data_IF_498533878086
#
_entry.id   IF_498533878086
#
_cell.length_a   1.000
_cell.length_b   1.000
_cell.length_c   1.000
_cell.angle_alpha   90.00
_cell.angle_beta   90.00
_cell.angle_gamma   90.00
#
_symmetry.space_group_name_H-M   'P 1'
#
loop_
_entity.id
_entity.type
_entity.pdbx_description
1 polymer ?
#
# COMPACT_ATOMS: atom_id res chain seq x y z
N UNK A 1 2.95 0.62 9.08
CA UNK A 1 3.64 -0.31 9.85
C UNK A 1 2.13 -0.92 10.64
N UNK A 2 0.88 -0.71 9.98
CA UNK A 2 -0.23 -1.52 9.96
C UNK A 2 -0.28 -3.12 8.72
N UNK A 3 -0.24 -2.70 7.48
CA UNK A 3 -0.02 -3.67 6.68
C UNK A 3 0.87 -4.66 6.74
N UNK A 4 2.09 -4.08 7.36
CA UNK A 4 2.74 -5.25 7.72
C UNK A 4 2.24 -6.03 9.42
N UNK A 5 1.72 -5.36 10.13
CA UNK A 5 1.24 -5.57 11.23
C UNK A 5 0.20 -6.73 10.93
N UNK A 6 -1.12 -6.75 9.85
CA UNK A 6 -2.35 -7.49 9.36
C UNK A 6 -1.57 -8.84 8.44
N UNK A 7 -0.54 -8.47 8.00
CA UNK A 7 0.82 -9.40 7.29
C UNK A 7 0.60 -10.57 7.99
N UNK A 8 1.71 -9.54 8.88
CA UNK A 8 1.87 -10.51 10.00
C UNK A 8 1.18 -11.83 10.83
N UNK A 9 -0.01 -10.82 11.30
CA UNK A 9 -1.28 -11.65 11.90
C UNK A 9 -1.51 -12.55 10.89
N UNK A 10 -1.94 -12.32 9.72
CA UNK A 10 -2.45 -13.27 8.60
C UNK A 10 -1.44 -14.51 8.27
N UNK A 11 -0.05 -14.20 8.34
CA UNK A 11 0.54 -14.91 8.25
C UNK A 11 0.95 -15.99 8.99
N UNK A 12 0.23 -16.03 10.53
CA UNK A 12 0.24 -16.32 11.57
C UNK A 12 -0.72 -17.93 11.37
N UNK A 13 -2.16 -17.06 10.93
CA UNK A 13 -3.04 -18.11 10.06
C UNK A 13 -3.01 -18.77 8.92
N UNK A 14 -1.53 -18.58 7.87
CA UNK A 14 -1.13 -18.78 6.75
C UNK A 14 -0.49 -20.10 6.46
N UNK A 15 -0.04 -20.61 7.94
CA UNK A 15 0.76 -21.92 7.93
C UNK A 15 0.19 -23.24 7.20
N UNK A 16 -1.26 -23.15 7.87
CA UNK A 16 -1.81 -24.01 7.46
C UNK A 16 -2.05 -24.37 5.75
N UNK A 17 -1.74 -23.36 4.81
CA UNK A 17 -2.40 -23.31 3.74
C UNK A 17 -1.02 -23.45 3.02
N UNK A 18 0.23 -23.26 3.51
CA UNK A 18 1.41 -23.82 2.66
C UNK A 18 1.83 -25.84 2.71
N UNK A 19 1.33 -26.20 3.75
CA UNK A 19 1.58 -27.68 3.64
C UNK A 19 0.31 -28.38 2.90
N UNK A 20 -0.32 -27.40 2.20
CA UNK A 20 -1.70 -28.08 1.57
C UNK A 20 -0.63 -27.78 0.01
N UNK A 21 0.19 -27.17 -0.53
CA UNK A 21 1.02 -26.90 -1.53
C UNK A 21 1.71 -28.11 -1.72
N UNK A 22 2.55 -28.72 -0.48
CA UNK A 22 3.97 -29.95 -0.96
C UNK A 22 2.97 -31.28 -1.32
N UNK A 23 1.81 -31.32 -1.01
CA UNK A 23 0.88 -32.95 -1.05
C UNK A 23 0.19 -33.00 -2.45
N UNK A 24 -0.39 -32.07 -3.27
CA UNK A 24 -0.84 -31.14 -4.41
C UNK A 24 -0.21 -31.13 -5.44
N UNK A 25 1.23 -31.11 -5.66
CA UNK A 25 2.25 -31.23 -6.34
C UNK A 25 3.50 -32.58 -6.64
N UNK A 26 2.77 -33.44 -6.12
CA UNK A 26 3.17 -34.85 -5.86
C UNK A 26 2.10 -35.87 -6.56
N UNK A 27 1.15 -35.20 -6.71
CA UNK A 27 -0.19 -36.39 -7.51
C UNK A 27 -0.53 -36.17 -8.88
N UNK A 28 -0.14 -34.61 -9.11
CA UNK A 28 -0.52 -34.33 -10.58
C UNK A 28 0.54 -35.29 -11.49
N UNK A 29 1.79 -35.80 -10.97
CA UNK A 29 2.86 -36.67 -12.03
C UNK A 29 3.06 -37.81 -12.77
N UNK A 30 1.77 -38.09 -12.09
CA UNK A 30 0.92 -40.30 -12.59
C UNK A 30 0.30 -40.51 -13.11
N UNK A 31 -0.50 -39.19 -13.73
CA UNK A 31 -1.49 -39.69 -14.53
C UNK A 31 -1.71 -38.86 -15.83
N UNK A 32 -0.53 -38.73 -16.74
CA UNK A 32 -0.69 -38.30 -18.40
C UNK A 32 0.26 -39.15 -19.17
N UNK A 33 -0.07 -40.33 -19.22
CA UNK A 33 1.26 -40.96 -20.29
C UNK A 33 0.64 -41.79 -20.79
N UNK A 34 -0.30 -41.59 -22.11
CA UNK A 34 -1.00 -42.76 -22.71
C UNK A 34 -1.01 -41.86 -24.27
N UNK A 35 -1.04 -42.40 -25.40
CA UNK A 35 -1.57 -41.75 -26.66
C UNK A 35 -1.56 -40.65 -26.81
N UNK A 36 -1.17 -40.26 -28.46
CA UNK A 36 -0.24 -40.71 -29.19
C UNK A 36 0.19 -40.11 -30.74
N UNK A 37 1.05 -40.05 -31.41
CA UNK A 37 1.55 -40.15 -32.79
C UNK A 37 0.86 -38.49 -33.40
N UNK A 38 1.94 -37.79 -34.01
CA UNK A 38 2.37 -37.84 -35.07
C UNK A 38 3.18 -36.16 -35.83
N UNK A 39 3.89 -36.14 -36.36
CA UNK A 39 5.08 -34.75 -37.57
C UNK A 39 4.12 -33.73 -37.40
N UNK A 40 4.83 -32.84 -38.05
CA UNK A 40 6.23 -32.43 -38.38
C UNK A 40 6.30 -31.14 -38.33
N UNK A 41 8.06 -30.86 -38.38
CA UNK A 41 8.54 -29.15 -38.82
C UNK A 41 7.56 -28.27 -38.91
N UNK A 42 8.49 -26.27 -38.29
CA UNK A 42 8.83 -25.65 -38.91
C UNK A 42 9.37 -24.79 -37.96
N UNK A 43 10.69 -24.51 -37.70
CA UNK A 43 10.96 -23.04 -36.96
C UNK A 43 11.65 -22.02 -37.96
N UNK A 44 11.17 -20.93 -37.88
CA UNK A 44 11.52 -19.77 -38.03
C UNK A 44 12.15 -19.26 -37.03
N UNK A 45 13.13 -18.57 -36.65
CA UNK A 45 13.92 -17.77 -35.90
C UNK A 45 13.67 -16.15 -35.72
N UNK A 46 12.85 -15.89 -34.34
CA UNK A 46 12.84 -15.13 -33.85
C UNK A 46 13.69 -13.81 -33.63
N UNK A 47 13.84 -12.88 -34.12
CA UNK A 47 14.67 -12.27 -34.49
C UNK A 47 14.78 -10.50 -33.58
N UNK A 48 15.40 -10.95 -31.97
CA UNK A 48 15.39 -10.09 -31.04
C UNK A 48 16.05 -8.91 -30.57
N UNK A 49 15.64 -7.90 -32.16
CA UNK A 49 16.46 -6.48 -32.01
C UNK A 49 15.60 -5.64 -32.96
N UNK A 50 14.16 -5.44 -32.29
CA UNK A 50 13.28 -4.41 -32.82
C UNK A 50 12.65 -3.37 -31.35
N UNK A 51 13.20 -1.70 -31.78
CA UNK A 51 13.40 -1.26 -30.77
C UNK A 51 12.14 -0.70 -30.20
N UNK A 52 12.07 0.25 -28.89
CA UNK A 52 10.62 0.27 -28.71
C UNK A 52 9.51 1.87 -29.08
N UNK A 53 9.61 1.15 -29.97
CA UNK A 53 8.59 1.89 -31.31
C UNK A 53 7.49 1.46 -31.25
N UNK A 54 7.00 0.31 -30.79
CA UNK A 54 5.48 -0.34 -30.99
C UNK A 54 4.88 -1.17 -30.12
N UNK A 55 4.64 -0.27 -28.92
CA UNK A 55 3.87 -0.78 -28.12
C UNK A 55 2.90 -0.39 -28.55
N UNK A 56 1.57 -0.53 -29.37
CA UNK A 56 0.18 -0.32 -29.67
C UNK A 56 -0.60 -0.03 -28.60
N UNK A 57 -0.75 1.21 -27.64
CA UNK A 57 -1.64 1.04 -26.93
C UNK A 57 -3.07 1.23 -26.82
N UNK A 58 -3.96 1.07 -28.14
CA UNK A 58 -4.97 0.79 -28.68
C UNK A 58 -5.50 -0.50 -28.37
N UNK A 59 -4.51 -1.37 -28.77
CA UNK A 59 -5.05 -3.02 -28.18
C UNK A 59 -4.56 -3.22 -27.01
N UNK A 60 -4.72 -1.76 -26.02
CA UNK A 60 -5.01 -2.52 -24.02
C UNK A 60 -6.15 -3.43 -24.62
N UNK A 61 -6.10 -4.69 -24.67
CA UNK A 61 -7.23 -5.99 -24.70
C UNK A 61 -8.46 -5.08 -23.83
N UNK A 62 -10.21 -4.64 -24.97
CA UNK A 62 -10.97 -4.27 -23.71
C UNK A 62 -11.82 -5.92 -23.03
N UNK A 63 -11.66 -6.85 -23.72
CA UNK A 63 -11.75 -8.06 -23.14
C UNK A 63 -10.73 -8.05 -21.71
N UNK A 64 -9.80 -7.87 -21.38
CA UNK A 64 -9.28 -7.79 -19.86
C UNK A 64 -9.90 -6.40 -19.03
N UNK A 65 -9.87 -5.50 -19.78
CA UNK A 65 -10.81 -4.77 -18.67
C UNK A 65 -12.22 -4.99 -18.53
N UNK A 66 -12.70 -5.74 -19.56
CA UNK A 66 -14.53 -6.53 -19.06
C UNK A 66 -14.30 -7.53 -18.36
N UNK A 67 -13.28 -8.79 -18.30
CA UNK A 67 -13.19 -9.93 -17.77
C UNK A 67 -12.63 -8.84 -15.94
N UNK A 68 -12.07 -8.05 -16.14
CA UNK A 68 -11.89 -7.11 -14.69
C UNK A 68 -12.56 -6.66 -14.58
N UNK A 69 -13.44 -6.25 -14.55
CA UNK A 69 -15.08 -5.73 -14.69
C UNK A 69 -16.29 -6.47 -14.07
N UNK A 70 -16.11 -7.93 -14.80
CA UNK A 70 -16.60 -8.72 -14.49
C UNK A 70 -15.97 -9.57 -13.23
N UNK A 71 -14.99 -10.12 -12.43
CA UNK A 71 -14.02 -10.16 -11.50
C UNK A 71 -14.60 -9.26 -9.95
N UNK A 72 -14.88 -8.04 -10.50
CA UNK A 72 -15.29 -6.88 -9.72
C UNK A 72 -16.93 -6.55 -9.37
N UNK A 73 -17.35 -7.24 -8.40
CA UNK A 73 -18.86 -6.92 -7.84
C UNK A 73 -18.38 -5.66 -7.75
N UNK A 74 -18.37 -4.04 -7.78
CA UNK A 74 -18.58 -2.94 -6.83
C UNK A 74 -19.59 -2.92 -6.30
N UNK A 75 -21.13 -3.58 -5.91
CA UNK A 75 -21.64 -3.23 -5.09
C UNK A 75 -21.62 -4.54 -3.81
N UNK A 76 -20.68 -4.89 -3.99
CA UNK A 76 -20.00 -5.85 -2.61
C UNK A 76 -19.95 -5.40 -1.28
N UNK A 77 -20.35 -5.34 -0.29
CA UNK A 77 -20.05 -4.17 0.74
C UNK A 77 -19.13 -4.24 1.33
N UNK A 78 -18.09 -5.72 1.15
CA UNK A 78 -17.02 -5.36 1.35
C UNK A 78 -15.86 -4.88 0.79
N UNK A 79 -15.95 -4.64 -0.43
CA UNK A 79 -15.30 -3.44 -1.24
C UNK A 79 -15.69 -2.46 -1.22
N UNK A 80 -17.04 -1.74 -0.64
CA UNK A 80 -17.12 -0.65 -0.68
C UNK A 80 -16.87 0.02 0.87
N UNK A 81 -16.29 -0.95 1.90
CA UNK A 81 -16.25 -0.56 3.12
C UNK A 81 -14.71 -0.59 2.92
N UNK A 82 -13.82 -1.12 2.15
CA UNK A 82 -12.43 -1.14 1.94
C UNK A 82 -12.17 0.35 1.59
N UNK A 83 -12.61 0.62 0.48
CA UNK A 83 -12.52 2.27 -0.38
C UNK A 83 -13.05 3.14 0.77
N UNK A 84 -13.98 3.23 1.25
CA UNK A 84 -14.43 3.97 2.69
C UNK A 84 -13.68 4.29 3.44
N UNK A 85 -13.16 3.28 3.82
CA UNK A 85 -11.74 2.93 4.41
C UNK A 85 -10.53 3.61 4.02
N UNK A 86 -9.91 3.62 3.01
CA UNK A 86 -8.88 3.90 2.28
C UNK A 86 -9.28 5.50 2.19
N UNK A 87 -10.31 6.15 2.02
CA UNK A 87 -10.04 7.38 1.82
C UNK A 87 -10.76 8.44 2.96
N UNK A 88 -11.58 7.44 4.05
CA UNK A 88 -11.43 8.41 5.41
C UNK A 88 -10.00 8.63 5.96
N UNK A 89 -9.50 7.58 5.87
CA UNK A 89 -8.37 7.63 6.67
C UNK A 89 -7.20 9.00 6.80
N UNK A 90 -7.06 9.04 5.21
CA UNK A 90 -6.11 10.83 4.61
C UNK A 90 -6.74 11.17 5.22
N UNK A 91 -8.73 11.86 4.39
CA UNK A 91 -8.54 12.92 5.03
C UNK A 91 -9.49 12.87 6.57
N UNK A 92 -9.31 12.01 7.20
CA UNK A 92 -9.79 11.98 8.97
C UNK A 92 -8.03 12.82 9.44
N UNK A 93 -6.93 11.85 9.32
CA UNK A 93 -6.31 12.96 10.02
C UNK A 93 -5.63 14.36 9.83
N UNK A 94 -5.99 14.67 8.33
CA UNK A 94 -5.78 15.90 7.73
C UNK A 94 -6.72 16.80 8.36
N UNK A 95 -7.80 16.37 8.33
CA UNK A 95 -8.74 17.75 8.41
C UNK A 95 -8.85 17.59 10.52
N UNK A 96 -8.82 16.36 11.14
CA UNK A 96 -8.39 16.75 12.82
C UNK A 96 -6.89 17.39 12.79
N UNK A 97 -6.06 17.35 12.27
CA UNK A 97 -4.61 18.07 12.47
C UNK A 97 -5.06 19.03 11.92
N UNK A 98 -5.39 19.77 11.08
CA UNK A 98 -5.68 20.91 10.56
C UNK A 98 -6.38 22.12 11.82
N UNK A 99 -7.48 21.00 12.06
CA UNK A 99 -8.71 21.57 13.20
C UNK A 99 -7.89 21.85 14.86
N UNK A 100 -6.53 21.25 15.10
CA UNK A 100 -6.03 21.06 16.38
C UNK A 100 -4.91 22.04 15.79
N UNK A 101 -4.16 22.49 15.10
CA UNK A 101 -3.14 23.42 14.53
C UNK A 101 -3.87 24.77 15.08
N UNK A 102 -5.60 24.65 14.30
CA UNK A 102 -6.35 26.43 14.32
C UNK A 102 -6.69 26.49 15.91
N UNK A 103 -7.30 25.61 16.39
CA UNK A 103 -8.15 25.51 17.57
C UNK A 103 -7.35 25.58 19.01
N UNK A 104 -5.97 24.18 18.80
CA UNK A 104 -5.81 23.69 19.94
C UNK A 104 -6.57 23.19 20.81
N UNK A 105 -7.78 22.62 20.07
CA UNK A 105 -8.87 21.70 20.97
C UNK A 105 -8.12 20.32 21.64
N UNK A 106 -7.55 19.40 20.68
CA UNK A 106 -7.12 18.43 21.73
C UNK A 106 -5.93 18.64 22.66
N UNK A 107 -5.21 19.94 22.28
CA UNK A 107 -4.27 20.49 23.55
C UNK A 107 -5.06 20.60 24.62
N UNK A 108 -6.21 21.38 24.63
CA UNK A 108 -6.89 21.88 25.69
C UNK A 108 -7.60 20.48 26.41
N UNK A 109 -8.27 19.67 25.68
CA UNK A 109 -8.66 18.52 25.89
C UNK A 109 -7.71 17.58 26.66
N UNK A 110 -7.21 17.35 26.36
CA UNK A 110 -5.84 16.45 27.30
C UNK A 110 -5.08 16.84 27.68
N UNK A 111 -4.96 18.37 27.98
CA UNK A 111 -4.11 18.94 29.14
C UNK A 111 -2.97 19.40 28.78
N UNK A 112 -2.24 19.10 27.81
CA UNK A 112 -0.86 18.86 27.16
C UNK A 112 -1.28 18.70 25.54
N UNK A 113 -0.01 19.13 24.73
CA UNK A 113 0.03 18.76 23.28
C UNK A 113 0.79 17.26 22.83
N UNK A 114 2.03 16.66 24.06
CA UNK A 114 2.24 15.72 23.70
C UNK A 114 1.45 14.93 23.88
N UNK A 115 0.74 14.55 25.04
CA UNK A 115 -0.68 13.48 25.51
C UNK A 115 -1.98 13.33 24.45
N UNK A 116 -2.07 15.14 23.82
CA UNK A 116 -3.12 14.87 22.59
C UNK A 116 -2.82 14.64 21.43
N UNK A 117 -1.11 14.68 20.98
CA UNK A 117 -0.55 13.91 20.06
C UNK A 117 -0.47 12.74 20.01
N UNK A 118 -0.30 11.93 21.12
CA UNK A 118 0.13 10.18 21.32
C UNK A 118 -1.34 9.69 21.29
N UNK A 119 -2.61 10.38 21.64
CA UNK A 119 -3.83 10.34 21.72
C UNK A 119 -4.30 9.67 20.69
N UNK A 120 -3.83 10.73 19.33
CA UNK A 120 -4.23 11.19 18.04
C UNK A 120 -3.36 9.60 17.17
N UNK A 121 -2.40 9.73 17.95
CA UNK A 121 -1.26 8.88 17.21
C UNK A 121 -2.18 7.10 17.75
N UNK A 122 -2.35 6.91 18.66
CA UNK A 122 -3.28 5.53 18.50
C UNK A 122 -4.61 5.35 18.12
N UNK A 123 -5.14 7.11 18.13
CA UNK A 123 -6.61 6.65 16.98
C UNK A 123 -5.80 6.39 15.68
N UNK A 124 -5.07 6.83 14.79
CA UNK A 124 -4.89 6.92 13.72
C UNK A 124 -4.10 5.76 13.46
N UNK A 125 -3.52 5.15 14.38
CA UNK A 125 -3.04 3.34 14.44
C UNK A 125 -4.39 2.44 13.87
N UNK A 126 -5.13 2.81 15.31
CA UNK A 126 -6.26 1.79 15.35
C UNK A 126 -7.29 2.12 13.25
N UNK A 127 -7.16 3.29 13.25
CA UNK A 127 -7.96 3.44 11.53
C UNK A 127 -7.30 2.69 11.23
N UNK A 128 -5.92 2.69 10.76
CA UNK A 128 -5.18 2.66 9.86
C UNK A 128 -5.33 0.87 9.78
N UNK A 129 -5.42 -0.22 10.94
CA UNK A 129 -5.35 -1.47 11.20
C UNK A 129 -6.56 -1.87 10.96
N UNK A 130 -7.97 -1.13 10.97
CA UNK A 130 -9.56 -1.09 11.09
C UNK A 130 -8.97 -1.01 8.74
N UNK A 131 -8.49 -0.27 8.27
CA UNK A 131 -8.37 -0.15 6.80
C UNK A 131 -7.56 -1.07 5.94
N UNK A 132 -6.60 -1.83 6.92
CA UNK A 132 -5.98 -2.55 6.18
C UNK A 132 -6.84 -4.16 6.60
N UNK A 133 -7.27 -4.45 7.39
CA UNK A 133 -7.90 -5.12 7.64
C UNK A 133 -9.28 -5.64 6.73
N UNK A 134 -9.93 -4.27 6.46
CA UNK A 134 -10.70 -3.88 5.49
C UNK A 134 -10.26 -4.57 4.48
N UNK A 135 -9.30 -4.24 3.76
CA UNK A 135 -8.58 -4.03 2.39
C UNK A 135 -8.83 -5.59 2.41
N UNK A 136 -7.63 -6.64 3.37
CA UNK A 136 -7.39 -8.30 3.20
C UNK A 136 -8.75 -8.79 3.41
N UNK A 137 -9.78 -8.36 3.99
CA UNK A 137 -11.28 -9.01 3.93
C UNK A 137 -11.85 -8.86 2.79
N UNK A 138 -11.56 -7.38 1.53
CA UNK A 138 -12.43 -7.13 0.72
C UNK A 138 -11.65 -8.27 -0.25
N UNK A 139 -10.11 -8.46 -0.19
CA UNK A 139 -9.34 -9.62 -1.23
C UNK A 139 -9.54 -10.41 -1.54
N UNK A 140 -9.61 -11.10 -0.25
CA UNK A 140 -10.37 -12.34 0.22
C UNK A 140 -11.70 -13.11 -0.29
N UNK A 141 -12.08 -11.94 -0.14
CA UNK A 141 -14.01 -12.14 -0.65
C UNK A 141 -13.68 -12.38 -2.09
N UNK A 142 -13.43 -11.93 -3.20
CA UNK A 142 -13.31 -11.85 -4.52
C UNK A 142 -12.35 -13.08 -5.23
N UNK A 143 -12.79 -13.79 -6.32
CA UNK A 143 -11.99 -14.78 -6.98
C UNK A 143 -10.40 -14.38 -7.25
N UNK A 144 -9.76 -15.20 -7.39
CA UNK A 144 -8.15 -14.94 -8.08
C UNK A 144 -8.29 -15.07 -9.04
N UNK A 145 -7.33 -13.98 -9.58
CA UNK A 145 -7.11 -14.27 -11.13
C UNK A 145 -6.00 -15.27 -11.66
N UNK A 146 -6.29 -15.97 -12.63
CA UNK A 146 -5.17 -17.02 -12.70
C UNK A 146 -4.59 -16.08 -13.74
N UNK A 147 -4.30 -15.19 -13.88
CA UNK A 147 -2.99 -14.47 -15.33
C UNK A 147 -1.94 -14.13 -13.67
N UNK A 148 -2.32 -13.75 -12.97
CA UNK A 148 -1.56 -13.03 -11.59
C UNK A 148 -1.55 -14.40 -10.07
N UNK A 149 -1.61 -15.67 -11.06
CA UNK A 149 -1.43 -16.66 -9.99
C UNK A 149 -0.02 -18.00 -10.45
N UNK A 150 1.14 -17.02 -11.09
CA UNK A 150 2.53 -17.92 -11.04
C UNK A 150 3.22 -16.85 -9.59
N UNK A 151 4.61 -18.44 -9.80
CA UNK A 151 5.36 -17.86 -9.36
C UNK A 151 6.12 -16.33 -9.46
N UNK A 152 6.43 -15.86 -10.37
CA UNK A 152 7.21 -15.04 -10.63
C UNK A 152 6.55 -13.68 -9.50
N UNK A 153 5.27 -13.27 -9.92
CA UNK A 153 4.03 -12.37 -9.61
C UNK A 153 4.09 -12.79 -8.02
N UNK A 154 4.19 -14.09 -7.74
CA UNK A 154 4.08 -14.27 -5.79
C UNK A 154 5.55 -13.63 -5.57
N UNK A 155 6.34 -14.22 -5.81
CA UNK A 155 7.93 -13.09 -5.53
C UNK A 155 8.20 -11.52 -5.53
N UNK A 156 7.89 -11.59 -7.31
CA UNK A 156 7.25 -9.67 -7.24
C UNK A 156 7.13 -9.21 -6.09
N UNK A 157 5.76 -9.59 -5.74
CA UNK A 157 5.05 -8.74 -4.52
C UNK A 157 6.00 -9.17 -3.40
N UNK A 158 6.44 -10.66 -2.99
CA UNK A 158 7.18 -10.44 -1.92
C UNK A 158 7.70 -9.32 -1.56
N UNK A 159 9.07 -8.86 -2.73
CA UNK A 159 9.96 -8.58 -3.29
C UNK A 159 9.47 -6.55 -2.73
N UNK A 160 8.43 -6.46 -3.46
CA UNK A 160 7.69 -5.35 -3.22
C UNK A 160 7.29 -4.91 -1.75
N UNK A 161 6.48 -5.75 -1.34
CA UNK A 161 6.38 -6.29 0.01
C UNK A 161 7.41 -5.64 1.18
N UNK A 162 8.78 -6.55 1.15
CA UNK A 162 9.81 -6.12 1.79
C UNK A 162 10.69 -5.08 1.33
N UNK A 163 10.52 -4.38 0.41
CA UNK A 163 11.20 -2.95 0.17
C UNK A 163 10.13 -1.86 0.83
N UNK A 164 8.89 -2.06 0.01
CA UNK A 164 8.17 -0.93 1.25
C UNK A 164 8.11 -1.07 3.01
N UNK A 165 8.18 -2.38 3.01
CA UNK A 165 8.54 -2.42 4.40
C UNK A 165 9.91 -1.57 5.33
N UNK A 166 10.90 -2.12 4.75
CA UNK A 166 11.78 -1.14 4.96
C UNK A 166 11.44 0.41 4.74
N UNK A 167 11.42 1.13 3.90
CA UNK A 167 10.84 1.98 3.66
C UNK A 167 9.65 2.42 4.68
N UNK A 168 9.15 1.93 5.02
CA UNK A 168 8.10 2.28 6.08
C UNK A 168 8.58 2.06 7.32
N UNK A 169 9.62 1.07 7.75
CA UNK A 169 10.61 0.61 9.50
C UNK A 169 11.64 2.16 9.03
N UNK A 170 11.74 2.65 7.45
CA UNK A 170 13.08 3.11 8.21
C UNK A 170 12.57 4.45 8.58
N UNK A 171 11.18 5.25 8.36
CA UNK A 171 11.04 6.43 7.55
C UNK A 171 10.14 6.56 9.18
N UNK A 172 9.63 5.33 9.76
CA UNK A 172 9.19 5.64 11.30
C UNK A 172 10.12 5.78 12.19
N UNK A 173 12.03 4.73 12.07
CA UNK A 173 12.83 5.04 12.71
C UNK A 173 13.49 6.38 12.90
N UNK A 174 13.55 7.13 11.76
CA UNK A 174 13.87 8.47 11.75
C UNK A 174 12.81 9.75 12.37
N UNK A 175 11.77 9.22 11.64
CA UNK A 175 10.57 10.38 12.08
C UNK A 175 10.37 10.36 13.72
N UNK A 176 9.99 8.96 14.30
CA UNK A 176 9.72 9.04 15.49
C UNK A 176 8.03 8.96 15.60
N UNK A 177 7.67 8.46 16.73
CA UNK A 177 6.13 8.81 17.02
C UNK A 177 5.45 10.28 16.69
N UNK A 178 5.89 11.16 17.05
CA UNK A 178 5.43 12.75 17.05
C UNK A 178 5.66 13.01 15.16
N UNK A 179 6.95 12.57 14.83
CA UNK A 179 6.92 12.91 13.42
C UNK A 179 5.93 12.29 12.47
N UNK A 180 5.74 11.35 13.07
CA UNK A 180 5.15 9.81 11.88
C UNK A 180 3.88 10.56 12.18
N UNK A 181 2.94 11.11 13.47
CA UNK A 181 1.55 11.67 13.45
C UNK A 181 1.26 12.94 13.85
N UNK A 182 1.80 13.47 12.81
CA UNK A 182 1.42 15.01 12.73
C UNK A 182 1.80 15.45 13.99
N UNK A 183 2.71 15.05 14.52
CA UNK A 183 2.77 16.26 16.04
C UNK A 183 3.48 17.75 15.83
N UNK A 184 4.03 18.14 14.38
CA UNK A 184 3.48 19.43 13.81
C UNK A 184 2.79 20.54 13.95
N UNK A 185 2.17 19.74 14.07
CA UNK A 185 0.43 20.61 14.13
C UNK A 185 -0.50 21.00 15.08
N UNK A 186 0.47 20.12 16.55
CA UNK A 186 0.68 20.35 17.62
C UNK A 186 1.47 21.06 18.31
N UNK A 187 2.12 21.41 17.86
CA UNK A 187 3.97 22.51 17.69
C UNK A 187 4.68 21.36 18.36
N UNK A 188 4.66 20.55 17.92
CA UNK A 188 6.12 19.53 18.13
C UNK A 188 7.12 19.01 17.14
N UNK A 189 7.30 20.47 17.02
CA UNK A 189 8.41 20.63 15.70
C UNK A 189 9.73 20.07 15.63
N UNK A 190 9.91 18.96 14.64
CA UNK A 190 11.47 18.72 14.62
C UNK A 190 12.42 19.96 14.24
N UNK A 191 13.59 20.03 14.58
CA UNK A 191 14.78 20.83 14.77
C UNK A 191 14.90 21.23 12.91
N UNK A 192 15.28 20.32 12.19
CA UNK A 192 15.05 20.55 10.78
C UNK A 192 13.84 19.24 10.17
N UNK A 193 13.75 19.06 8.97
CA UNK A 193 12.60 18.17 8.31
C UNK A 193 14.14 17.26 7.67
N UNK A 194 13.80 15.56 8.09
CA UNK A 194 14.81 14.71 8.19
C UNK A 194 15.40 14.45 6.36
N UNK A 195 16.13 14.81 6.37
CA UNK A 195 16.84 14.38 4.37
C UNK A 195 17.46 12.97 4.68
N UNK A 196 17.64 12.01 5.90
CA UNK A 196 18.63 10.78 5.73
C UNK A 196 17.59 9.92 4.99
N UNK A 197 18.33 8.62 5.11
CA UNK A 197 17.68 7.67 4.63
C UNK A 197 16.30 7.49 5.19
N UNK A 198 14.78 7.08 4.68
CA UNK A 198 14.51 6.39 3.54
C UNK A 198 14.01 8.36 2.80
N UNK A 199 14.44 9.50 3.35
CA UNK A 199 13.92 10.41 2.67
C UNK A 199 14.84 11.29 1.57
N UNK A 200 15.95 11.10 1.67
CA UNK A 200 16.99 11.24 0.33
C UNK A 200 16.58 10.61 -0.63
N UNK A 201 16.32 9.03 -0.75
CA UNK A 201 16.16 8.33 -2.16
C UNK A 201 14.30 8.88 -2.91
N UNK A 202 13.64 9.47 -2.01
CA UNK A 202 12.08 10.03 -2.67
C UNK A 202 11.35 10.36 -1.49
N UNK A 203 10.89 10.92 -1.80
CA UNK A 203 9.87 12.13 -0.94
C UNK A 203 8.54 11.24 -0.24
N UNK A 204 8.46 11.44 0.66
CA UNK A 204 6.89 10.93 1.10
C UNK A 204 7.30 9.10 1.59
N UNK A 205 8.43 8.59 1.52
CA UNK A 205 8.59 7.41 1.45
C UNK A 205 7.59 6.21 2.25
N UNK A 206 7.24 6.74 3.72
CA UNK A 206 5.93 6.28 4.06
C UNK A 206 5.01 5.56 3.55
N UNK A 207 4.59 7.08 2.54
CA UNK A 207 3.17 6.52 1.83
C UNK A 207 3.49 5.82 1.07
N UNK A 208 4.55 5.81 0.31
CA UNK A 208 4.75 4.95 -1.20
C UNK A 208 5.25 3.44 -0.38
N UNK A 209 6.06 3.22 0.41
CA UNK A 209 6.19 2.64 0.84
C UNK A 209 4.81 1.42 1.22
N UNK A 210 4.10 2.33 1.95
CA UNK A 210 2.79 1.37 2.41
C UNK A 210 1.78 0.79 1.14
N UNK A 211 1.58 2.07 0.06
CA UNK A 211 1.40 1.35 -1.61
C UNK A 211 2.01 0.83 -1.81
N UNK A 212 3.05 0.03 -1.58
CA UNK A 212 3.94 -0.83 -2.21
C UNK A 212 3.69 -2.20 -1.52
N UNK A 213 3.40 -1.57 -0.17
CA UNK A 213 2.86 -3.54 0.79
C UNK A 213 1.78 -3.37 0.37
N UNK A 214 0.77 -2.84 -0.25
CA UNK A 214 -0.80 -3.31 -0.53
C UNK A 214 -0.28 -3.98 -1.92
N UNK A 215 0.49 -3.41 -2.71
CA UNK A 215 0.39 -4.11 -3.74
C UNK A 215 1.14 -5.51 -3.94
N UNK A 216 2.35 -5.27 -2.88
CA UNK A 216 2.67 -6.85 -2.99
C UNK A 216 1.89 -7.86 -2.53
N UNK A 217 0.86 -7.29 -1.36
CA UNK A 217 -0.24 -8.05 -0.83
C UNK A 217 -1.01 -8.69 -1.63
N UNK A 218 -1.54 -7.50 -2.91
CA UNK A 218 -2.16 -7.82 -3.95
C UNK A 218 -1.82 -8.74 -5.01
N UNK A 219 -0.53 -8.78 -5.09
CA UNK A 219 0.18 -9.50 -6.24
C UNK A 219 -0.20 -11.20 -5.13
N UNK A 220 0.53 -11.06 -4.12
CA UNK A 220 1.06 -12.30 -3.42
C UNK A 220 -0.48 -12.89 -3.25
N UNK A 221 -1.49 -12.55 -3.66
CA UNK A 221 -2.83 -13.03 -3.29
C UNK A 221 -3.47 -13.64 -4.30
N UNK A 222 -2.97 -13.06 -5.54
CA UNK A 222 -3.24 -13.16 -6.91
C UNK A 222 -4.40 -12.29 -7.41
N UNK A 223 -4.81 -11.14 -6.36
CA UNK A 223 -6.29 -10.42 -6.21
C UNK A 223 -6.25 -9.24 -7.20
N UNK A 224 -7.07 -8.81 -8.09
CA UNK A 224 -7.19 -7.91 -9.15
C UNK A 224 -7.90 -7.03 -8.18
N UNK A 225 -9.04 -7.15 -7.27
CA UNK A 225 -9.25 -6.51 -6.18
C UNK A 225 -8.30 -5.57 -5.38
N UNK A 226 -7.36 -6.74 -4.82
CA UNK A 226 -6.11 -5.68 -4.02
C UNK A 226 -5.35 -4.54 -4.99
N UNK A 227 -4.82 -4.84 -6.32
CA UNK A 227 -4.50 -4.46 -7.30
C UNK A 227 -4.92 -3.21 -7.22
N UNK A 228 -6.62 -3.00 -7.63
CA UNK A 228 -7.31 -1.97 -7.49
C UNK A 228 -7.41 -0.96 -6.34
N UNK A 229 -7.30 -1.62 -5.10
CA UNK A 229 -7.55 -0.91 -3.92
C UNK A 229 -6.23 -0.46 -3.36
N UNK A 230 -5.13 -0.85 -4.36
CA UNK A 230 -4.07 -0.46 -3.86
C UNK A 230 -3.57 0.95 -4.81
N UNK A 231 -4.25 1.06 -5.77
CA UNK A 231 -4.54 2.34 -6.76
C UNK A 231 -5.47 3.08 -6.25
N UNK A 232 -6.20 2.81 -5.88
CA UNK A 232 -7.03 3.51 -4.59
C UNK A 232 -6.65 4.06 -3.39
N UNK A 233 -5.33 3.73 -3.05
CA UNK A 233 -4.78 3.75 -1.91
C UNK A 233 -3.78 5.10 -2.29
N UNK A 234 -3.12 4.71 -3.07
CA UNK A 234 -2.14 5.22 -4.28
C UNK A 234 -2.32 6.74 -4.34
N UNK A 235 -3.47 7.25 -5.08
CA UNK A 235 -4.34 8.25 -5.24
C UNK A 235 -4.81 8.73 -4.17
N UNK A 236 -4.99 8.00 -3.34
CA UNK A 236 -5.59 9.01 -1.94
C UNK A 236 -4.66 9.18 -0.96
N UNK A 237 -3.50 9.02 -0.93
CA UNK A 237 -2.39 9.17 -0.84
C UNK A 237 -1.31 10.62 -1.80
N UNK A 238 -2.02 10.50 -2.80
CA UNK A 238 -1.51 11.64 -3.47
C UNK A 238 -2.45 12.69 -2.90
N UNK A 239 -3.00 13.00 -2.84
CA UNK A 239 -4.58 13.90 -2.62
C UNK A 239 -3.82 14.21 -1.58
N UNK A 240 -3.75 13.75 -0.19
CA UNK A 240 -3.32 13.82 0.93
C UNK A 240 -2.20 14.59 0.70
N UNK A 241 -1.24 14.09 0.03
CA UNK A 241 0.64 14.79 0.39
C UNK A 241 0.05 15.99 -0.37
N UNK A 242 -0.66 16.25 -1.50
CA UNK A 242 -0.99 17.45 -2.11
C UNK A 242 -1.15 18.72 -0.60
N UNK A 243 -2.09 18.21 -0.12
CA UNK A 243 -2.66 18.71 0.88
C UNK A 243 -1.78 19.12 2.18
N UNK A 244 -0.91 18.14 2.17
CA UNK A 244 -0.18 18.17 3.46
C UNK A 244 1.33 19.00 3.26
N UNK A 245 1.28 18.98 2.24
CA UNK A 245 3.28 19.33 1.46
C UNK A 245 3.15 21.07 2.13
N UNK A 246 2.11 22.02 0.83
CA UNK A 246 2.31 23.60 1.28
C UNK A 246 2.09 23.78 2.77
N UNK A 247 1.47 22.64 3.95
CA UNK A 247 1.14 23.10 5.21
C UNK A 247 2.19 23.37 5.46
N UNK A 248 2.70 21.74 5.80
CA UNK A 248 3.84 21.94 6.82
C UNK A 248 4.81 22.34 6.29
N UNK A 249 4.68 23.03 5.02
CA UNK A 249 6.49 23.81 4.71
C UNK A 249 6.16 25.06 5.03
N UNK A 250 5.32 25.96 4.74
CA UNK A 250 4.49 27.02 5.90
C UNK A 250 4.72 27.23 7.59
N UNK A 251 5.18 25.89 8.13
CA UNK A 251 4.94 25.70 9.45
C UNK A 251 6.87 25.52 10.03
N UNK A 252 7.22 24.82 9.27
CA UNK A 252 8.78 25.40 9.16
C UNK A 252 9.17 26.36 8.94
N UNK A 253 8.63 27.05 7.53
CA UNK A 253 9.10 28.71 7.65
C UNK A 253 9.26 29.43 8.23
N UNK A 254 7.60 29.64 8.95
CA UNK A 254 7.67 30.31 10.32
C UNK A 254 8.56 29.89 11.37
N UNK A 255 8.53 28.37 11.55
CA UNK A 255 10.03 28.47 12.57
C UNK A 255 11.27 29.13 11.83
N UNK A 256 11.36 29.01 10.73
CA UNK A 256 13.04 29.05 11.20
C UNK A 256 13.37 30.86 10.98
N UNK A 257 12.38 31.52 10.23
CA UNK A 257 12.20 33.13 10.25
C UNK A 257 12.06 33.42 12.01
N UNK A 258 11.09 32.87 12.89
CA UNK A 258 11.59 33.42 14.24
C UNK A 258 12.93 32.94 14.89
N UNK A 259 13.34 31.88 14.16
CA UNK A 259 14.73 31.55 15.00
C UNK A 259 15.70 32.97 14.26
N UNK A 260 15.65 33.12 13.10
CA UNK A 260 16.81 34.25 12.87
C UNK A 260 16.42 35.35 13.83
N UNK A 261 15.01 35.83 14.04
CA UNK A 261 14.41 37.00 14.79
C UNK A 261 15.11 37.10 16.27
N UNK A 262 15.60 36.04 16.80
CA UNK A 262 16.00 35.87 18.28
C UNK A 262 17.51 35.95 18.18
#
# INVERSE_FOLDING_TARGET
>A
MSAVLVTLASSSGGLRYSECWWHAAEREQTVCLKHGHFMSDANPALDCCGGLNSVDYSQMDMSVLAELWRLIDLPEPRFCVAVIAIIFNPFFWNVVARWEHRTRGLTRLFGGPYVACYALAGLILLLNVYRSHSITVAMKAHPRWEPLDNAHVYYAGAALMALGSVFVISSFMALGVTGTFLGDYFGILMDQKVTGFPFNVMENPMYWGSTANYLGLGLMNASPVGVILTAVVGLSYKVAIAYEGPFTEEIYRRRSQRCKHK
#
